data_IF_788804996587
#
_entry.id   IF_788804996587
#
_cell.length_a   1.000
_cell.length_b   1.000
_cell.length_c   1.000
_cell.angle_alpha   90.00
_cell.angle_beta   90.00
_cell.angle_gamma   90.00
#
_symmetry.space_group_name_H-M   'P 1'
#
loop_
_entity.id
_entity.type
_entity.pdbx_description
1 polymer ?
#
# COMPACT_ATOMS: atom_id res chain seq x y z
N UNK A 1 17.85 17.20 -3.60
CA UNK A 1 17.43 16.64 -2.17
C UNK A 1 17.75 16.44 -0.95
N UNK A 2 18.89 17.70 -0.19
CA UNK A 2 18.62 18.29 1.00
C UNK A 2 17.57 19.59 1.22
N UNK A 3 17.13 20.08 -0.14
CA UNK A 3 16.56 21.07 -0.18
C UNK A 3 14.77 20.76 0.04
N UNK A 4 14.82 19.66 -0.73
CA UNK A 4 13.09 18.66 -0.64
C UNK A 4 13.27 17.99 0.48
N UNK A 5 14.24 17.85 1.11
CA UNK A 5 14.06 16.97 2.93
C UNK A 5 13.66 18.41 3.94
N UNK A 6 14.51 19.15 3.66
CA UNK A 6 14.16 20.27 4.64
C UNK A 6 12.58 20.64 4.73
N UNK A 7 11.78 20.85 3.31
CA UNK A 7 10.54 21.04 3.24
C UNK A 7 9.68 20.22 3.76
N UNK A 8 10.42 19.12 3.79
CA UNK A 8 8.85 17.83 4.53
C UNK A 8 9.86 17.66 5.59
N UNK A 9 11.00 18.34 6.31
CA UNK A 9 10.81 18.08 7.80
C UNK A 9 11.76 16.90 8.18
N UNK A 10 12.33 16.41 7.44
CA UNK A 10 13.57 15.07 7.47
C UNK A 10 15.29 16.17 7.81
N UNK A 11 15.51 15.24 8.74
CA UNK A 11 16.73 15.38 9.69
C UNK A 11 18.21 15.66 8.03
N UNK A 12 18.94 16.18 7.83
CA UNK A 12 19.93 16.19 7.01
C UNK A 12 20.26 15.19 7.00
N UNK A 13 20.79 14.50 8.13
CA UNK A 13 21.40 13.41 8.18
C UNK A 13 20.36 11.79 7.87
N UNK A 14 19.44 11.61 7.02
CA UNK A 14 18.83 11.48 6.68
C UNK A 14 18.05 11.27 4.86
N UNK A 15 18.67 12.03 4.93
CA UNK A 15 19.27 12.90 3.09
C UNK A 15 20.22 11.92 2.52
N UNK A 16 20.15 11.02 1.74
CA UNK A 16 21.18 10.77 0.89
C UNK A 16 20.87 10.99 -0.86
N UNK A 17 21.55 11.22 -1.60
CA UNK A 17 21.37 11.57 -2.81
C UNK A 17 22.63 10.73 -3.97
N UNK A 18 22.59 10.75 -4.96
CA UNK A 18 23.12 10.27 -5.97
C UNK A 18 23.63 8.83 -5.59
N UNK A 19 22.93 7.75 -5.40
CA UNK A 19 22.86 6.82 -5.06
C UNK A 19 22.25 5.72 -6.57
N UNK A 20 23.26 5.35 -6.80
CA UNK A 20 22.71 4.10 -7.71
C UNK A 20 21.98 2.84 -7.38
N UNK A 21 21.23 2.05 -8.43
CA UNK A 21 20.76 1.07 -7.70
C UNK A 21 20.88 0.40 -6.62
N UNK A 22 21.84 -0.14 -6.96
CA UNK A 22 22.88 -0.96 -6.12
C UNK A 22 23.26 -0.49 -4.80
N UNK A 23 23.45 0.97 -4.70
CA UNK A 23 23.60 2.01 -2.93
C UNK A 23 22.40 1.61 -2.44
N UNK A 24 21.13 1.75 -2.88
CA UNK A 24 19.45 2.00 -2.76
C UNK A 24 19.46 0.85 -1.72
N UNK A 25 19.88 -0.29 -3.01
CA UNK A 25 19.80 -2.32 -2.26
C UNK A 25 20.42 -2.15 -0.88
N UNK A 26 21.69 -1.85 -1.08
CA UNK A 26 22.50 -1.60 0.04
C UNK A 26 21.87 -1.20 1.31
N UNK A 27 21.91 0.07 1.26
CA UNK A 27 21.51 1.13 2.35
C UNK A 27 19.99 0.46 2.94
N UNK A 28 18.87 0.52 1.77
CA UNK A 28 17.59 -0.62 2.45
C UNK A 28 17.85 -1.97 3.09
N UNK A 29 18.76 -2.53 2.85
CA UNK A 29 19.30 -4.01 3.59
C UNK A 29 20.36 -3.54 4.64
N UNK A 30 20.99 -2.61 5.12
CA UNK A 30 21.74 -2.64 6.15
C UNK A 30 20.43 -1.82 7.01
N UNK A 31 19.37 -0.71 7.09
CA UNK A 31 18.52 -0.59 7.72
C UNK A 31 17.40 -1.56 8.58
N UNK A 32 17.14 -2.83 7.69
CA UNK A 32 16.54 -3.70 7.69
C UNK A 32 17.31 -4.49 9.14
N UNK A 33 18.82 -4.66 8.59
CA UNK A 33 19.37 -5.64 9.56
C UNK A 33 19.50 -4.53 10.78
N UNK A 34 19.68 -3.77 10.94
CA UNK A 34 19.83 -2.56 12.18
C UNK A 34 19.14 -2.33 13.37
N UNK A 35 17.28 -2.58 12.31
CA UNK A 35 16.48 -1.84 12.87
C UNK A 35 15.93 -2.81 13.44
N UNK A 36 16.62 -4.11 13.93
CA UNK A 36 16.19 -5.23 14.25
C UNK A 36 16.72 -4.85 16.05
N UNK A 37 17.30 -4.63 16.78
CA UNK A 37 17.93 -4.38 17.75
C UNK A 37 17.86 -3.35 18.60
N UNK A 38 16.54 -2.01 17.99
CA UNK A 38 16.39 -1.29 19.02
C UNK A 38 15.04 -1.70 20.11
N UNK A 39 13.93 -2.36 19.84
CA UNK A 39 12.92 -2.23 20.43
C UNK A 39 12.82 -3.33 21.30
N UNK A 40 13.71 -3.66 21.93
CA UNK A 40 13.16 -4.57 23.69
C UNK A 40 12.05 -3.59 24.41
N UNK A 41 11.12 -4.26 24.12
CA UNK A 41 9.68 -4.88 24.84
C UNK A 41 9.41 -6.42 24.84
N UNK A 42 8.83 -6.90 26.04
CA UNK A 42 8.38 -8.56 26.15
C UNK A 42 7.34 -9.03 25.06
N UNK A 43 6.60 -7.74 23.76
CA UNK A 43 6.35 -7.89 23.08
C UNK A 43 6.35 -7.13 22.05
N UNK A 44 7.35 -6.42 21.92
CA UNK A 44 7.91 -5.46 20.91
C UNK A 44 8.02 -5.69 19.42
N UNK A 45 7.75 -4.44 18.90
CA UNK A 45 7.47 -3.97 17.36
C UNK A 45 8.95 -3.90 17.26
N UNK A 46 9.15 -5.08 16.21
CA UNK A 46 10.79 -4.65 15.13
C UNK A 46 10.00 -3.53 14.18
N UNK A 47 11.13 -3.05 14.20
CA UNK A 47 11.00 -2.06 13.51
C UNK A 47 11.32 -2.36 11.68
N UNK A 48 10.30 -2.08 11.11
CA UNK A 48 9.92 -2.53 9.58
C UNK A 48 10.13 -1.46 8.67
N UNK A 49 11.15 -1.85 7.83
CA UNK A 49 11.52 -0.98 6.80
C UNK A 49 10.36 -1.06 5.26
N UNK A 50 9.96 -0.04 5.66
CA UNK A 50 8.97 0.23 4.09
C UNK A 50 9.46 0.94 2.91
N UNK A 51 10.01 0.97 1.91
CA UNK A 51 10.03 1.32 0.75
C UNK A 51 8.75 1.78 -0.11
N UNK A 52 9.35 2.73 -0.86
CA UNK A 52 8.34 3.45 -1.86
C UNK A 52 9.06 4.11 -2.95
N UNK A 53 8.52 3.70 -4.01
CA UNK A 53 9.55 3.97 -5.33
C UNK A 53 8.48 4.15 -6.51
N UNK A 54 8.52 4.58 -7.25
CA UNK A 54 7.85 4.23 -8.91
C UNK A 54 8.98 3.99 -9.92
N UNK A 55 10.16 4.18 -10.09
CA UNK A 55 10.97 3.70 -11.31
C UNK A 55 11.42 2.16 -11.28
N UNK A 56 12.22 1.95 -11.93
CA UNK A 56 12.71 0.23 -12.61
C UNK A 56 14.10 0.31 -11.31
N UNK A 57 14.64 1.57 -10.99
CA UNK A 57 15.71 1.81 -10.35
C UNK A 57 15.73 1.68 -8.80
N UNK A 58 14.66 1.63 -8.27
CA UNK A 58 13.97 1.48 -6.92
C UNK A 58 13.45 -0.20 -6.91
N UNK A 59 13.15 -1.11 -7.98
CA UNK A 59 12.68 -2.40 -8.00
C UNK A 59 13.82 -3.28 -6.74
N UNK A 60 15.16 -3.20 -7.23
CA UNK A 60 15.81 -4.02 -6.52
C UNK A 60 15.83 -3.67 -4.87
N UNK A 61 15.53 -2.16 -4.42
CA UNK A 61 15.50 -1.72 -3.26
C UNK A 61 14.22 -2.01 -2.69
N UNK A 62 12.76 -1.96 -3.29
CA UNK A 62 11.60 -2.48 -2.91
C UNK A 62 11.62 -4.06 -2.61
N UNK A 63 12.20 -4.96 -3.10
CA UNK A 63 12.20 -6.28 -3.06
C UNK A 63 12.75 -6.61 -1.72
N UNK A 64 14.06 -5.74 -1.23
CA UNK A 64 14.84 -6.38 -0.48
C UNK A 64 14.19 -5.48 1.20
N UNK A 65 13.36 -4.50 0.84
CA UNK A 65 12.38 -4.20 2.24
C UNK A 65 11.56 -5.08 2.67
N UNK A 66 11.20 -4.49 3.98
CA UNK A 66 9.86 -5.28 4.47
C UNK A 66 8.36 -5.56 4.13
N UNK A 67 9.35 -4.12 3.27
CA UNK A 67 7.22 -3.65 2.64
C UNK A 67 7.39 -2.80 1.55
N UNK A 68 7.30 -3.44 0.02
CA UNK A 68 7.87 -2.57 -1.21
C UNK A 68 6.33 -1.86 -1.52
N UNK A 69 6.47 -0.87 -1.37
CA UNK A 69 5.38 0.21 -2.34
C UNK A 69 4.97 0.51 -3.93
N UNK A 70 4.56 0.41 -4.70
CA UNK A 70 5.19 0.94 -6.10
C UNK A 70 3.96 2.11 -5.56
N UNK A 71 4.26 3.46 -6.53
CA UNK A 71 3.17 4.49 -6.67
C UNK A 71 2.87 4.39 -8.17
N UNK A 72 1.48 5.26 -8.47
CA UNK A 72 1.33 5.81 -9.48
C UNK A 72 1.23 4.80 -11.07
N UNK A 73 1.50 5.37 -12.16
CA UNK A 73 1.86 4.48 -13.20
C UNK A 73 3.75 4.22 -12.92
N UNK A 74 3.57 3.53 -11.93
CA UNK A 74 5.36 3.43 -11.65
C UNK A 74 5.47 2.32 -12.58
N UNK A 75 6.88 1.89 -13.13
CA UNK A 75 7.71 1.05 -14.21
C UNK A 75 6.93 -0.61 -13.78
N UNK A 76 6.61 -1.29 -14.71
CA UNK A 76 5.92 -2.53 -14.76
C UNK A 76 7.08 -3.42 -13.85
N UNK A 77 8.47 -3.12 -13.54
CA UNK A 77 9.27 -3.89 -12.58
C UNK A 77 8.88 -3.24 -11.40
N UNK A 78 8.57 -2.28 -10.80
CA UNK A 78 8.40 -1.38 -9.88
C UNK A 78 7.06 -2.24 -9.23
N UNK A 79 6.37 -2.48 -9.78
CA UNK A 79 4.79 -3.22 -9.76
C UNK A 79 5.26 -4.67 -9.54
N UNK A 80 5.90 -5.22 -10.02
CA UNK A 80 6.03 -6.67 -9.75
C UNK A 80 6.45 -6.91 -8.45
N UNK A 81 8.12 -5.70 -8.09
CA UNK A 81 9.05 -6.10 -7.00
C UNK A 81 7.79 -5.87 -5.87
N UNK A 82 6.74 -4.61 -5.67
CA UNK A 82 6.14 -4.34 -4.81
C UNK A 82 4.95 -5.27 -3.64
N UNK A 83 4.92 -5.26 -2.70
CA UNK A 83 3.95 -5.82 -1.85
C UNK A 83 2.51 -4.99 -2.39
N UNK A 84 2.56 -3.64 -2.35
CA UNK A 84 1.48 -2.81 -2.85
C UNK A 84 1.69 -1.82 -3.72
N UNK A 85 0.51 -2.28 -4.29
CA UNK A 85 0.69 -0.82 -5.69
C UNK A 85 0.09 0.12 -5.33
N UNK A 86 -0.12 1.32 -5.54
CA UNK A 86 -0.91 2.25 -5.30
C UNK A 86 -1.04 2.53 -6.66
N UNK A 87 -2.61 2.66 -7.29
CA UNK A 87 -2.84 3.34 -8.37
C UNK A 87 -3.44 4.70 -8.84
N UNK A 88 -2.42 5.43 -7.51
CA UNK A 88 -2.39 7.05 -7.88
C UNK A 88 -1.48 7.67 -7.12
N UNK A 89 -0.61 8.59 -7.13
CA UNK A 89 0.48 9.05 -6.74
C UNK A 89 0.55 9.68 -5.64
N UNK A 90 -0.87 9.70 -4.71
CA UNK A 90 -1.31 10.14 -3.39
C UNK A 90 -0.39 9.51 -2.58
N UNK A 91 0.34 10.01 -1.59
CA UNK A 91 0.73 9.26 -0.11
C UNK A 91 -0.02 9.47 0.65
N UNK A 92 -0.77 10.59 0.75
CA UNK A 92 -2.42 10.54 1.85
C UNK A 92 -2.90 8.81 1.74
N UNK A 93 -3.01 8.30 0.70
CA UNK A 93 -3.80 7.22 0.85
C UNK A 93 -2.77 6.05 1.05
N UNK A 94 -1.38 6.01 1.16
CA UNK A 94 -0.68 5.60 1.52
C UNK A 94 -0.82 5.26 3.22
N UNK A 95 -0.77 6.10 3.91
CA UNK A 95 -0.71 6.85 4.95
C UNK A 95 -2.26 6.53 5.69
N UNK A 96 -3.00 6.72 5.03
CA UNK A 96 -4.42 5.85 5.16
C UNK A 96 -4.34 4.49 5.42
N UNK A 97 -3.94 3.75 4.22
CA UNK A 97 -3.68 2.29 4.49
C UNK A 97 -2.75 2.04 5.89
N UNK A 98 -1.65 2.26 6.03
CA UNK A 98 -0.88 2.23 7.44
C UNK A 98 -1.80 2.28 8.51
N UNK A 99 -2.33 3.52 8.41
CA UNK A 99 -3.52 3.68 9.62
C UNK A 99 -4.65 2.82 9.93
N UNK A 100 -4.94 2.39 8.39
CA UNK A 100 -6.06 1.12 8.75
C UNK A 100 -5.24 -0.08 9.53
N UNK A 101 -4.80 -0.61 8.99
CA UNK A 101 -4.42 -1.83 9.07
C UNK A 101 -3.69 -1.81 10.47
N UNK A 102 -3.12 -0.87 10.96
CA UNK A 102 -3.30 -0.96 12.55
C UNK A 102 -4.74 -0.91 13.27
N UNK A 103 -5.69 -0.93 12.70
CA UNK A 103 -6.87 -0.78 12.97
C UNK A 103 -7.31 -2.20 12.79
N UNK A 104 -7.07 -3.15 11.89
CA UNK A 104 -7.23 -4.53 11.40
C UNK A 104 -6.41 -5.02 12.46
N UNK A 105 -5.43 -4.79 12.77
CA UNK A 105 -4.70 -5.43 13.41
C UNK A 105 -4.84 -5.80 14.98
N UNK A 106 -5.90 -4.56 15.49
CA UNK A 106 -6.37 -4.26 16.86
C UNK A 106 -7.52 -5.91 16.84
N UNK A 107 -8.30 -5.54 15.79
CA UNK A 107 -9.55 -6.02 15.74
C UNK A 107 -9.66 -7.37 15.48
N UNK A 108 -7.95 -8.29 14.68
CA UNK A 108 -8.00 -9.70 14.77
C UNK A 108 -7.66 -10.02 16.27
N UNK A 109 -6.58 -9.29 17.52
CA UNK A 109 -6.39 -9.61 18.19
C UNK A 109 -7.47 -9.72 19.38
N UNK A 110 -8.10 -8.44 19.20
CA UNK A 110 -9.77 -8.67 19.78
C UNK A 110 -10.51 -9.91 19.89
N UNK A 111 -10.62 -10.22 18.46
CA UNK A 111 -11.25 -11.51 17.96
C UNK A 111 -11.04 -12.89 18.38
N UNK A 112 -9.14 -13.14 18.48
CA UNK A 112 -8.72 -14.10 18.87
C UNK A 112 -8.45 -14.43 20.38
N UNK A 113 -8.30 -13.15 21.08
CA UNK A 113 -9.15 -13.11 22.67
C UNK A 113 -10.59 -13.64 22.73
N UNK A 114 -11.47 -13.04 22.13
CA UNK A 114 -12.39 -13.65 22.74
C UNK A 114 -12.74 -14.81 22.08
N UNK A 115 -12.31 -15.75 20.81
CA UNK A 115 -12.39 -16.96 20.43
C UNK A 115 -11.35 -18.01 22.03
N UNK A 116 -10.36 -17.81 22.06
CA UNK A 116 -10.12 -18.57 22.95
C UNK A 116 -10.77 -18.50 24.32
N UNK A 117 -10.77 -17.50 24.92
CA UNK A 117 -11.78 -17.36 26.11
C UNK A 117 -12.94 -18.09 26.19
N UNK A 118 -14.02 -18.09 24.42
CA UNK A 118 -15.09 -18.96 24.65
C UNK A 118 -14.47 -20.56 24.77
N UNK A 119 -13.63 -20.49 23.75
CA UNK A 119 -13.42 -22.33 23.75
C UNK A 119 -12.93 -22.96 25.21
N UNK A 120 -12.32 -22.18 25.61
CA UNK A 120 -11.20 -22.42 27.42
C UNK A 120 -12.79 -22.28 28.16
N UNK A 121 -14.03 -21.83 28.26
CA UNK A 121 -14.94 -21.91 29.05
C UNK A 121 -16.09 -23.00 28.62
N UNK A 122 -15.82 -23.46 27.68
CA UNK A 122 -16.74 -24.23 26.92
C UNK A 122 -15.79 -25.92 27.54
N UNK A 123 -14.41 -25.78 26.77
CA UNK A 123 -13.83 -26.84 27.75
C UNK A 123 -13.99 -26.91 29.28
N UNK A 124 -14.00 -25.95 29.84
CA UNK A 124 -13.66 -25.87 31.58
C UNK A 124 -15.04 -26.32 32.21
N UNK A 125 -16.23 -25.80 31.04
CA UNK A 125 -17.64 -26.60 31.60
C UNK A 125 -17.76 -28.41 31.16
N UNK A 126 -17.23 -28.28 29.98
CA UNK A 126 -17.27 -30.04 30.07
C UNK A 126 -16.46 -30.79 31.02
N UNK A 127 -15.69 -30.66 31.67
CA UNK A 127 -14.56 -31.02 32.27
C UNK A 127 -16.09 -30.98 33.83
N UNK A 128 -16.52 -30.09 33.86
CA UNK A 128 -17.03 -29.71 35.28
C UNK A 128 -18.62 -30.82 35.17
N UNK A 129 -18.54 -31.57 34.17
CA UNK A 129 -20.26 -32.31 33.91
C UNK A 129 -21.07 -31.80 33.46
N UNK A 130 -21.73 -30.36 33.27
CA UNK A 130 -22.23 -29.81 32.77
C UNK A 130 -22.88 -29.37 31.69
N UNK A 131 -22.31 -29.97 30.47
CA UNK A 131 -22.35 -29.62 29.05
C UNK A 131 -22.17 -31.41 28.17
N UNK A 132 -23.63 -30.87 27.52
CA UNK A 132 -23.84 -31.75 26.75
C UNK A 132 -23.14 -31.69 25.32
N UNK A 133 -23.14 -32.42 24.44
CA UNK A 133 -22.79 -32.99 23.59
C UNK A 133 -23.05 -32.03 22.15
N UNK A 134 -24.73 -31.34 21.97
CA UNK A 134 -24.78 -31.12 21.45
C UNK A 134 -24.78 -29.01 21.83
N UNK A 135 -24.87 -28.81 23.28
CA UNK A 135 -24.62 -27.53 23.66
C UNK A 135 -23.24 -27.56 23.41
N UNK A 136 -22.19 -27.58 23.50
CA UNK A 136 -20.72 -27.66 22.76
C UNK A 136 -20.33 -27.54 21.39
N UNK A 137 -21.82 -27.94 20.29
CA UNK A 137 -21.32 -27.83 19.05
C UNK A 137 -22.34 -26.39 19.11
N UNK A 138 -23.05 -25.93 19.65
CA UNK A 138 -23.96 -25.35 19.87
C UNK A 138 -23.00 -23.76 20.01
N UNK A 139 -22.70 -24.22 21.15
CA UNK A 139 -21.54 -22.78 21.79
C UNK A 139 -20.43 -22.62 20.48
N UNK A 140 -19.62 -23.24 20.29
CA UNK A 140 -18.58 -23.26 19.25
C UNK A 140 -19.19 -22.38 17.55
N UNK A 141 -20.39 -23.09 17.38
CA UNK A 141 -20.82 -22.29 16.06
C UNK A 141 -21.49 -20.99 16.63
N UNK A 142 -21.75 -21.11 17.54
CA UNK A 142 -21.82 -19.03 18.38
C UNK A 142 -21.56 -18.10 18.45
N UNK A 143 -19.88 -18.58 19.10
CA UNK A 143 -18.89 -18.18 19.22
C UNK A 143 -18.18 -17.61 17.85
N UNK A 144 -18.18 -18.50 16.81
CA UNK A 144 -17.50 -18.82 15.33
C UNK A 144 -18.73 -17.41 14.94
N UNK A 145 -19.95 -17.55 14.66
CA UNK A 145 -20.86 -16.31 14.39
C UNK A 145 -20.08 -15.09 14.68
N UNK A 146 -20.15 -14.85 15.95
CA UNK A 146 -19.92 -13.57 16.86
C UNK A 146 -18.50 -12.92 16.36
N UNK A 147 -17.65 -14.42 16.11
CA UNK A 147 -16.64 -13.18 15.60
C UNK A 147 -16.19 -12.69 14.49
N UNK A 148 -17.10 -13.90 13.76
CA UNK A 148 -17.43 -13.54 12.11
C UNK A 148 -17.93 -11.51 11.84
N UNK A 149 -18.98 -11.59 12.53
CA UNK A 149 -20.02 -10.35 12.78
C UNK A 149 -18.74 -9.37 13.38
N UNK A 150 -18.01 -9.29 14.32
CA UNK A 150 -17.16 -8.22 14.72
C UNK A 150 -15.79 -8.19 13.23
N UNK A 151 -15.89 -9.33 12.81
CA UNK A 151 -14.58 -8.95 11.62
C UNK A 151 -15.57 -8.17 10.64
N UNK A 152 -16.17 -8.33 10.48
CA UNK A 152 -17.41 -7.91 9.39
C UNK A 152 -17.32 -5.85 9.70
N UNK A 153 -17.28 -5.81 11.03
CA UNK A 153 -17.28 -4.34 11.71
C UNK A 153 -16.36 -3.31 10.66
N UNK A 154 -14.99 -4.32 10.33
CA UNK A 154 -14.03 -3.50 9.71
C UNK A 154 -14.10 -2.65 8.11
N UNK A 155 -15.38 -3.05 8.22
CA UNK A 155 -16.03 -3.35 6.40
C UNK A 155 -16.03 -1.79 6.26
N UNK A 156 -15.22 -0.93 5.30
CA UNK A 156 -15.21 0.64 5.61
C UNK A 156 -16.53 0.75 5.02
N UNK A 157 -17.30 1.90 5.75
CA UNK A 157 -18.65 2.05 5.45
C UNK A 157 -17.72 3.40 4.12
N UNK A 158 -18.81 2.92 3.03
CA UNK A 158 -18.78 3.34 1.65
C UNK A 158 -18.58 4.97 1.73
N UNK A 159 -17.30 5.35 2.56
CA UNK A 159 -17.36 6.99 2.34
C UNK A 159 -17.16 6.90 0.82
N UNK A 160 -17.62 7.62 -0.12
CA UNK A 160 -17.19 8.16 -0.86
C UNK A 160 -16.45 9.33 -1.21
N UNK A 161 -15.11 9.02 -1.74
CA UNK A 161 -14.40 9.60 -1.35
C UNK A 161 -14.93 10.25 -3.36
N UNK A 162 -15.55 11.40 -2.76
CA UNK A 162 -15.78 12.53 -3.42
C UNK A 162 -14.34 13.00 -4.37
N UNK A 163 -14.12 12.19 -5.27
CA UNK A 163 -13.43 12.94 -6.45
C UNK A 163 -13.75 14.20 -6.36
N UNK A 164 -13.65 15.22 -6.04
CA UNK A 164 -14.49 16.48 -6.17
C UNK A 164 -13.30 16.98 -7.79
N UNK A 165 -14.28 16.34 -8.59
CA UNK A 165 -13.86 17.20 -10.23
C UNK A 165 -14.06 18.79 -10.29
N UNK A 166 -13.05 19.27 -9.67
CA UNK A 166 -13.03 20.82 -9.77
C UNK A 166 -11.35 21.27 -9.11
N UNK A 167 -10.60 21.33 -10.63
CA UNK A 167 -9.16 21.82 -10.92
C UNK A 167 -9.13 21.39 -12.49
N UNK A 168 -10.12 21.21 -13.30
CA UNK A 168 -9.05 21.79 -14.73
C UNK A 168 -10.05 22.56 -14.99
N UNK A 169 -10.11 24.17 -14.71
CA UNK A 169 -10.15 25.44 -14.88
C UNK A 169 -9.35 25.20 -16.72
N UNK A 170 -9.55 25.37 -17.85
CA UNK A 170 -9.04 26.15 -18.78
C UNK A 170 -7.95 27.04 -18.62
N UNK A 171 -6.97 27.37 -17.70
CA UNK A 171 -6.47 28.64 -18.37
C UNK A 171 -4.80 28.35 -19.05
N UNK A 172 -5.43 28.67 -19.98
CA UNK A 172 -4.50 29.35 -21.60
C UNK A 172 -4.88 29.57 -22.64
N UNK A 173 -5.28 30.70 -22.67
CA UNK A 173 -5.66 31.15 -24.27
C UNK A 173 -4.19 31.50 -24.16
N UNK A 174 -3.83 30.62 -25.02
CA UNK A 174 -2.60 31.08 -25.95
C UNK A 174 -2.20 30.47 -27.09
N UNK A 175 -2.50 31.17 -28.20
CA UNK A 175 -1.60 31.94 -29.25
C UNK A 175 -0.98 30.60 -29.74
N UNK A 176 -2.45 29.61 -30.79
CA UNK A 176 -1.78 28.70 -32.35
C UNK A 176 -2.89 29.35 -33.12
N UNK A 177 -3.14 30.63 -33.09
CA UNK A 177 -3.96 30.82 -34.85
C UNK A 177 -3.28 31.42 -35.41
N UNK A 178 -3.44 30.44 -36.76
CA UNK A 178 -3.07 30.70 -38.01
C UNK A 178 -2.09 29.53 -38.95
N UNK A 179 -2.30 28.48 -38.64
CA UNK A 179 -1.63 27.33 -39.66
C UNK A 179 -3.13 26.87 -40.85
N UNK A 180 -3.25 27.29 -41.88
CA UNK A 180 -4.07 26.88 -42.46
C UNK A 180 -4.15 25.62 -43.02
N UNK A 181 -4.90 24.22 -42.38
CA UNK A 181 -5.46 23.10 -42.70
C UNK A 181 -5.69 22.94 -44.13
N UNK A 182 -4.52 22.87 -45.22
CA UNK A 182 -4.85 22.26 -46.69
C UNK A 182 -5.53 21.28 -47.33
N UNK A 183 -6.61 21.37 -47.72
CA UNK A 183 -7.30 20.04 -47.88
C UNK A 183 -6.60 19.76 -49.25
N UNK A 184 -6.33 18.66 -49.29
CA UNK A 184 -5.99 18.27 -51.14
C UNK A 184 -6.32 16.54 -50.79
N UNK A 185 -7.53 16.33 -51.67
CA UNK A 185 -8.57 15.28 -52.08
C UNK A 185 -7.95 14.92 -53.58
N UNK A 186 -7.34 13.85 -53.22
CA UNK A 186 -7.49 12.86 -54.52
C UNK A 186 -6.64 13.20 -56.41
N UNK A 187 -6.27 12.35 -56.80
CA UNK A 187 -6.08 11.37 -57.82
C UNK A 187 -4.81 11.62 -58.88
N UNK A 188 -4.36 10.77 -59.11
CA UNK A 188 -3.95 10.22 -60.08
C UNK A 188 -2.69 10.52 -60.91
N UNK A 189 -1.99 9.65 -61.41
CA UNK A 189 -0.68 9.70 -62.92
C UNK A 189 0.04 10.35 -62.45
N UNK A 190 1.31 9.37 -62.98
CA UNK A 190 2.97 9.15 -63.90
C UNK A 190 3.94 9.22 -62.96
N UNK A 191 4.13 8.17 -63.38
CA UNK A 191 5.62 7.60 -63.06
C UNK A 191 6.39 8.38 -64.65
N UNK A 192 7.77 8.91 -64.36
CA UNK A 192 8.22 8.02 -65.65
C UNK A 192 9.93 7.46 -65.09
N UNK A 193 10.16 6.62 -65.48
CA UNK A 193 11.65 6.29 -65.35
C UNK A 193 13.31 6.77 -65.91
N UNK A 194 14.35 6.42 -65.40
CA UNK A 194 15.41 7.02 -66.00
C UNK A 194 16.44 7.80 -65.48
N UNK A 195 17.30 7.82 -64.81
CA UNK A 195 18.76 6.93 -64.99
C UNK A 195 19.01 6.59 -63.68
#
# INVERSE_FOLDING_TARGET
ARAVGREVGLPDANVHSQLLPEDKLHFVGSLKSTGGKKSRVMCGSKELVLMCGDGVNDAPALAVSDVGVAMGEGAALAMEMSDVTLMDSNLTKLHYCIKMGGRVIRTIRENIVFSLVAKLLVVGLTFAGKMTLLLAIAADVGVMLIVTLNGMKLLPGRNRVSLQSEQLTPTRKGKYDGVPLGRSSGHSDQLPDVV
#
